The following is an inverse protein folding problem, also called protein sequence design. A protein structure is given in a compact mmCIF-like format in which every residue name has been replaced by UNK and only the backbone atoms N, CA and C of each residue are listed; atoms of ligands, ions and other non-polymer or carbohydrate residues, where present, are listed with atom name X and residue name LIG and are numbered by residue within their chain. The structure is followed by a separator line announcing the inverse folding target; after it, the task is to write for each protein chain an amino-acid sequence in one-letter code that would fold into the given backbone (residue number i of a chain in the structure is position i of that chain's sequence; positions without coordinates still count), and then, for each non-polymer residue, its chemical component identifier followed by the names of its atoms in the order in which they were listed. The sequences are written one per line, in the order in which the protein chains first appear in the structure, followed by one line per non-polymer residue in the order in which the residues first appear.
data_IF_685905348534
#
_entry.id   IF_685905348534
#
_cell.length_a   1.000
_cell.length_b   1.000
_cell.length_c   1.000
_cell.angle_alpha   90.00
_cell.angle_beta   90.00
_cell.angle_gamma   90.00
#
_symmetry.space_group_name_H-M   'P 1'
#
loop_
_entity.id
_entity.type
_entity.pdbx_description
1 polymer ?
#
# COMPACT_ATOMS: atom_id res chain seq x y z
N UNK A 1 21.88 7.61 -10.57
CA UNK A 1 21.20 6.79 -11.18
C UNK A 1 21.62 6.67 -13.09
N UNK A 2 21.29 5.29 -13.42
CA UNK A 2 21.68 5.33 -14.83
C UNK A 2 20.23 5.33 -15.66
N UNK A 3 20.08 5.44 -16.63
CA UNK A 3 19.05 5.44 -17.73
C UNK A 3 18.16 3.91 -17.14
N UNK A 4 18.93 2.71 -17.04
CA UNK A 4 17.88 1.33 -16.99
C UNK A 4 17.40 1.72 -16.08
N UNK A 5 17.95 2.14 -15.03
CA UNK A 5 17.25 1.98 -13.60
C UNK A 5 16.39 3.34 -13.80
N UNK A 6 16.39 3.97 -14.30
CA UNK A 6 15.49 4.88 -14.71
C UNK A 6 13.89 4.20 -15.38
N UNK A 7 14.35 3.93 -15.84
CA UNK A 7 13.38 2.76 -16.87
C UNK A 7 12.38 1.90 -15.82
N UNK A 8 13.30 0.90 -15.08
CA UNK A 8 12.66 0.23 -14.55
C UNK A 8 11.63 1.25 -13.26
N UNK A 9 12.13 2.56 -12.71
CA UNK A 9 11.42 3.05 -11.99
C UNK A 9 10.05 3.40 -12.47
N UNK A 10 10.61 3.71 -13.62
CA UNK A 10 8.83 4.17 -14.38
C UNK A 10 8.39 3.04 -14.45
N UNK A 11 8.42 2.04 -15.04
CA UNK A 11 7.79 0.61 -14.74
C UNK A 11 6.90 0.33 -13.12
N UNK A 12 7.88 0.54 -12.55
CA UNK A 12 7.55 0.11 -11.43
C UNK A 12 6.52 1.43 -10.82
N UNK A 13 6.61 2.28 -11.50
CA UNK A 13 5.40 3.48 -11.41
C UNK A 13 4.01 3.16 -11.84
N UNK A 14 3.73 3.01 -13.06
CA UNK A 14 3.05 2.70 -13.94
C UNK A 14 2.40 1.20 -13.27
N UNK A 15 3.10 0.65 -12.78
CA UNK A 15 2.26 -0.96 -11.99
C UNK A 15 1.86 -0.66 -11.24
N UNK A 16 1.75 0.31 -10.58
CA UNK A 16 1.02 0.97 -9.38
C UNK A 16 2.20 0.18 -7.84
N UNK A 17 2.96 0.16 -7.56
CA UNK A 17 4.04 -0.36 -6.84
C UNK A 17 4.39 0.66 -5.77
N UNK A 18 4.27 2.19 -6.09
CA UNK A 18 4.39 3.08 -4.98
C UNK A 18 3.07 3.06 -4.75
N UNK A 19 2.96 2.92 -3.19
CA UNK A 19 1.13 3.20 -2.89
C UNK A 19 1.04 4.55 -1.92
N UNK A 20 2.52 4.89 -1.63
CA UNK A 20 2.50 6.56 -1.31
C UNK A 20 3.38 6.98 -1.29
N UNK A 21 3.10 8.93 -1.62
CA UNK A 21 4.25 9.63 -1.68
C UNK A 21 3.81 10.84 -0.25
N UNK A 22 4.99 10.96 0.94
CA UNK A 22 4.67 11.87 1.38
C UNK A 22 5.82 13.14 1.30
N UNK A 23 5.41 14.24 0.71
CA UNK A 23 6.44 15.43 0.56
C UNK A 23 6.67 16.62 1.85
N UNK A 24 7.61 16.38 2.72
CA UNK A 24 7.46 17.31 3.51
C UNK A 24 8.64 18.41 3.25
N UNK A 25 9.09 19.33 2.91
CA UNK A 25 9.77 20.35 2.61
C UNK A 25 10.37 19.80 0.94
N UNK A 26 11.76 19.55 1.43
CA UNK A 26 12.43 19.24 0.10
C UNK A 26 12.91 17.64 0.21
N UNK A 27 12.01 16.92 1.10
CA UNK A 27 11.82 15.64 1.62
C UNK A 27 10.88 14.53 0.86
N UNK A 28 10.88 13.50 0.33
CA UNK A 28 10.04 12.70 0.14
C UNK A 28 10.36 11.60 0.78
N UNK A 29 9.60 10.72 1.36
CA UNK A 29 9.11 9.57 1.96
C UNK A 29 8.25 8.69 1.25
N UNK A 30 8.60 7.54 1.17
CA UNK A 30 7.16 6.59 0.54
C UNK A 30 7.67 5.23 0.84
N UNK A 31 6.57 4.31 0.65
CA UNK A 31 6.26 2.51 0.23
C UNK A 31 6.10 2.29 -0.82
N UNK A 32 7.12 1.57 -1.03
CA UNK A 32 7.20 0.62 -2.45
C UNK A 32 7.17 -0.75 -2.62
N UNK A 33 6.27 -1.06 -3.59
CA UNK A 33 6.29 -3.17 -3.35
C UNK A 33 6.78 -3.30 -4.64
N UNK A 34 8.37 -4.59 -3.63
CA UNK A 34 9.05 -5.12 -4.81
C UNK A 34 9.16 -6.35 -4.18
N UNK A 35 10.89 -6.99 -4.13
CA UNK A 35 10.65 -8.50 -3.44
C UNK A 35 9.86 -8.43 -1.86
N UNK A 36 9.96 -7.25 -0.97
CA UNK A 36 8.93 -7.05 0.44
C UNK A 36 9.05 -5.35 0.05
N UNK A 37 8.08 -4.71 0.80
CA UNK A 37 7.42 -3.62 0.80
C UNK A 37 8.85 -2.44 1.04
N UNK A 38 9.54 -1.84 0.25
CA UNK A 38 10.92 -1.17 0.77
C UNK A 38 10.21 0.40 0.89
N UNK A 39 11.32 1.16 1.78
CA UNK A 39 10.88 2.47 2.23
C UNK A 39 12.24 3.18 1.50
N UNK A 40 11.25 4.21 1.22
CA UNK A 40 12.27 5.07 0.29
C UNK A 40 12.70 6.55 0.96
N UNK A 41 13.55 7.22 1.08
CA UNK A 41 13.67 8.79 1.36
C UNK A 41 14.77 9.16 0.24
N UNK A 42 13.73 10.30 -0.11
CA UNK A 42 14.49 11.17 -1.35
C UNK A 42 15.03 12.49 -0.52
N UNK A 43 16.13 13.21 -1.15
CA UNK A 43 16.06 14.86 -0.81
C UNK A 43 15.92 15.48 -2.36
N UNK A 44 15.00 16.05 -2.07
CA UNK A 44 14.64 17.01 -3.79
C UNK A 44 15.79 17.87 -4.24
N UNK A 45 16.65 18.58 -3.40
CA UNK A 45 17.50 19.32 -3.25
C UNK A 45 18.99 19.15 -4.05
N UNK A 46 19.20 17.78 -2.86
CA UNK A 46 20.76 17.67 -3.19
C UNK A 46 20.72 16.17 -3.90
N UNK A 47 19.04 15.52 -4.36
CA UNK A 47 19.07 13.81 -5.16
C UNK A 47 19.82 13.20 -3.79
N UNK A 48 20.36 13.34 -2.70
CA UNK A 48 20.72 12.41 -1.71
C UNK A 48 19.30 11.69 -1.31
N UNK A 49 19.51 10.03 -1.35
CA UNK A 49 18.75 8.98 -1.18
C UNK A 49 19.03 7.91 -0.11
N UNK A 50 17.52 7.40 -0.26
CA UNK A 50 18.11 5.89 0.64
C UNK A 50 16.78 4.94 0.35
N UNK A 51 16.91 3.34 0.64
CA UNK A 51 15.94 2.71 0.63
C UNK A 51 16.17 1.40 1.04
N UNK A 52 15.29 0.80 1.60
CA UNK A 52 15.77 -0.20 2.57
C UNK A 52 15.86 -1.48 1.56
N UNK A 53 15.77 -1.44 0.13
CA UNK A 53 16.64 -2.54 -0.45
C UNK A 53 17.46 -2.80 -0.48
N UNK A 54 18.17 -4.18 -0.81
CA UNK A 54 19.20 -4.65 -0.70
C UNK A 54 20.40 -3.79 -1.39
N UNK A 55 20.23 -2.63 -2.36
CA UNK A 55 21.17 -1.75 -3.25
C UNK A 55 21.11 -0.45 -2.34
N UNK A 56 20.50 -0.04 -1.05
CA UNK A 56 20.27 1.15 -0.09
C UNK A 56 19.89 2.02 -0.73
N UNK A 57 20.01 2.59 -2.14
CA UNK A 57 19.86 4.13 -2.74
C UNK A 57 20.19 3.57 -4.12
N UNK A 58 19.71 5.02 -4.86
CA UNK A 58 19.97 5.03 -6.27
C UNK A 58 19.58 3.63 -6.91
N UNK A 59 18.50 3.35 -6.72
CA UNK A 59 18.11 2.22 -7.16
C UNK A 59 16.09 2.36 -7.95
N UNK A 60 15.73 1.17 -8.49
CA UNK A 60 15.00 1.91 -8.72
C UNK A 60 13.28 2.00 -8.47
N UNK A 61 13.04 1.61 -6.79
CA UNK A 61 12.31 2.19 -5.70
C UNK A 61 12.48 3.85 -5.78
N UNK A 62 13.10 4.35 -6.19
CA UNK A 62 13.74 5.62 -5.51
C UNK A 62 13.14 6.44 -6.58
N UNK A 63 14.31 5.61 -7.92
CA UNK A 63 13.26 6.03 -9.45
C UNK A 63 12.45 6.48 -9.20
N UNK A 64 11.16 5.29 -9.28
CA UNK A 64 9.92 5.36 -8.83
C UNK A 64 9.04 6.35 -8.19
N UNK A 65 9.59 6.18 -7.15
CA UNK A 65 9.32 7.84 -5.93
C UNK A 65 9.47 8.98 -6.87
N UNK A 66 10.73 9.37 -7.49
CA UNK A 66 10.76 10.36 -8.14
C UNK A 66 9.68 10.49 -8.98
N UNK A 67 9.34 9.77 -9.99
CA UNK A 67 8.74 9.48 -11.30
C UNK A 67 6.85 9.79 -10.48
N UNK A 68 6.95 9.25 -9.59
CA UNK A 68 5.22 9.80 -8.65
C UNK A 68 5.09 11.11 -8.14
N UNK A 69 6.36 11.19 -7.48
CA UNK A 69 6.35 12.73 -7.25
C UNK A 69 5.97 14.09 -8.40
N UNK A 70 7.47 13.29 -9.89
CA UNK A 70 6.76 14.39 -11.15
C UNK A 70 5.54 13.99 -11.64
N UNK A 71 4.60 13.22 -11.52
CA UNK A 71 3.52 12.97 -11.93
C UNK A 71 2.60 13.28 -10.96
N UNK A 72 2.66 14.04 -9.96
CA UNK A 72 1.82 14.89 -9.38
C UNK A 72 1.29 13.92 -7.82
N UNK A 73 1.57 12.24 -8.05
CA UNK A 73 1.37 11.73 -6.68
C UNK A 73 2.04 11.90 -5.55
N UNK A 74 1.77 12.58 -4.97
CA UNK A 74 1.98 12.80 -3.17
C UNK A 74 0.92 13.65 -2.48
N UNK A 75 1.35 13.11 -1.49
CA UNK A 75 0.71 14.17 -0.38
C UNK A 75 1.57 15.50 0.18
N UNK A 76 1.26 16.42 0.29
CA UNK A 76 2.43 18.25 1.01
C UNK A 76 2.21 17.91 2.45
N UNK A 77 2.77 17.30 3.29
CA UNK A 77 2.59 17.56 4.71
C UNK A 77 3.48 18.53 5.42
N UNK A 78 2.78 19.71 6.16
CA UNK A 78 3.76 20.37 6.94
C UNK A 78 4.07 19.78 8.76
N UNK A 79 3.88 18.22 9.03
CA UNK A 79 3.73 18.03 9.81
C UNK A 79 5.35 17.58 10.09
N UNK A 80 5.85 18.03 10.96
CA UNK A 80 7.56 17.56 11.14
C UNK A 80 7.83 15.97 11.66
N UNK A 81 6.54 15.71 12.20
CA UNK A 81 6.25 14.26 12.62
C UNK A 81 6.60 13.50 11.29
N UNK A 82 6.47 13.32 9.92
CA UNK A 82 7.21 13.37 8.85
C UNK A 82 8.23 12.48 8.70
N UNK A 83 9.09 12.91 8.95
CA UNK A 83 10.67 12.39 9.36
C UNK A 83 10.42 10.92 9.73
N UNK A 84 9.78 11.26 11.05
CA UNK A 84 9.67 9.90 11.98
C UNK A 84 8.84 8.90 11.31
N UNK A 85 7.57 9.40 11.43
CA UNK A 85 6.77 8.60 10.81
C UNK A 85 5.33 8.75 9.40
N UNK A 86 6.57 8.88 8.42
CA UNK A 86 5.73 9.50 7.18
C UNK A 86 4.60 8.73 6.52
N UNK A 87 4.39 6.99 7.21
CA UNK A 87 3.71 6.04 7.10
C UNK A 87 2.36 6.33 7.47
N UNK A 88 2.61 7.08 9.31
CA UNK A 88 1.32 7.45 9.93
C UNK A 88 0.37 8.80 9.10
N UNK A 89 1.12 9.77 8.65
CA UNK A 89 1.00 11.04 7.89
C UNK A 89 0.34 10.14 6.56
N UNK A 90 0.58 9.31 5.82
CA UNK A 90 0.39 8.68 4.59
C UNK A 90 -1.23 8.21 5.40
N UNK A 91 -1.33 7.75 6.22
CA UNK A 91 -2.72 7.10 6.45
C UNK A 91 -3.66 8.22 6.62
N UNK A 92 -3.08 9.44 7.26
CA UNK A 92 -3.82 10.44 7.65
C UNK A 92 -4.73 10.98 6.24
N UNK A 93 -3.74 11.40 5.49
CA UNK A 93 -4.22 11.68 4.14
C UNK A 93 -5.11 10.38 3.35
N UNK A 94 -4.53 9.25 3.41
CA UNK A 94 -5.53 8.08 2.81
C UNK A 94 -6.98 8.21 3.41
N UNK A 95 -6.58 8.45 4.82
CA UNK A 95 -8.57 8.11 5.33
C UNK A 95 -9.32 9.80 5.00
N UNK A 96 -8.83 10.09 4.34
CA UNK A 96 -9.64 11.69 3.75
C UNK A 96 -10.03 11.33 2.50
N UNK A 97 -9.50 10.13 1.41
CA UNK A 97 -9.83 9.99 -0.10
C UNK A 97 -9.48 8.31 0.06
N UNK A 98 -10.49 7.62 0.66
CA UNK A 98 -11.42 6.58 0.97
C UNK A 98 -10.99 5.92 -0.31
N UNK A 99 -11.99 6.05 -1.44
CA UNK A 99 -11.05 5.46 -2.63
C UNK A 99 -10.11 5.13 -2.66
N UNK A 100 -8.96 6.07 -2.71
CA UNK A 100 -7.38 5.87 -3.21
C UNK A 100 -7.10 4.85 -1.50
N UNK A 101 -7.55 4.97 -0.66
CA UNK A 101 -6.58 4.09 0.33
C UNK A 101 -7.32 2.62 0.41
N UNK A 102 -8.52 2.55 -0.47
CA UNK A 102 -9.16 1.02 -0.66
C UNK A 102 -8.33 0.59 -1.46
N UNK A 103 -7.56 1.61 -2.63
CA UNK A 103 -6.95 0.73 -4.00
C UNK A 103 -5.35 0.54 -2.98
N UNK A 104 -4.80 1.52 -2.28
CA UNK A 104 -3.55 0.94 -1.62
C UNK A 104 -3.84 -0.07 -1.30
N UNK A 105 -4.68 -0.23 -0.22
CA UNK A 105 -4.77 -1.31 0.83
C UNK A 105 -5.28 -2.35 -0.15
N UNK A 106 -5.57 -2.70 -0.93
CA UNK A 106 -6.25 -3.90 -1.54
C UNK A 106 -4.75 -4.44 -2.91
N UNK A 107 -3.51 -3.04 -3.06
CA UNK A 107 -2.56 -3.48 -3.98
C UNK A 107 -1.66 -4.38 -2.83
N UNK A 108 -1.76 -3.70 -1.55
CA UNK A 108 -0.77 -4.28 -0.62
C UNK A 108 -0.97 -5.27 0.11
N UNK A 109 -2.61 -5.72 -0.12
CA UNK A 109 -2.94 -6.79 0.93
C UNK A 109 -2.46 -8.07 -0.50
N UNK A 110 -3.16 -7.48 -1.41
CA UNK A 110 -2.77 -8.77 -2.70
C UNK A 110 -1.12 -9.56 -2.35
N UNK A 111 -0.48 -8.28 -2.28
CA UNK A 111 1.51 -8.60 -2.33
C UNK A 111 1.61 -9.43 -0.91
N UNK A 112 1.22 -8.83 0.39
CA UNK A 112 1.63 -9.27 1.50
C UNK A 112 1.05 -10.91 1.52
N UNK A 113 -0.19 -11.25 0.94
CA UNK A 113 -0.50 -13.09 0.72
C UNK A 113 0.64 -14.03 0.10
N UNK A 114 1.45 -13.06 -0.65
CA UNK A 114 2.92 -13.90 -1.10
C UNK A 114 3.86 -13.43 -0.60
N UNK A 115 4.08 -13.04 0.58
CA UNK A 115 5.22 -12.47 0.97
C UNK A 115 5.01 -12.26 2.72
N UNK A 116 4.14 -12.48 3.45
CA UNK A 116 3.77 -12.59 4.92
C UNK A 116 3.66 -14.23 5.43
N UNK A 117 4.88 -14.57 6.01
CA UNK A 117 4.78 -15.68 6.80
C UNK A 117 3.78 -16.24 7.82
N UNK A 118 3.47 -15.19 8.59
CA UNK A 118 2.75 -15.29 9.40
C UNK A 118 1.01 -15.26 9.75
N UNK A 119 0.46 -14.51 8.48
CA UNK A 119 -0.35 -14.15 8.00
C UNK A 119 -0.91 -12.80 8.62
N UNK A 120 -0.44 -12.26 9.49
CA UNK A 120 -1.20 -11.37 9.98
C UNK A 120 -1.21 -10.30 9.70
N UNK A 121 -0.33 -9.73 8.39
CA UNK A 121 -0.17 -8.45 8.01
C UNK A 121 -1.36 -9.00 6.97
N UNK A 122 -1.22 -9.74 6.41
CA UNK A 122 -2.78 -9.83 5.61
C UNK A 122 -4.22 -9.95 6.04
N UNK A 123 -4.10 -10.56 7.73
CA UNK A 123 -5.49 -10.24 7.87
C UNK A 123 -5.74 -8.97 8.68
N UNK A 124 -4.67 -7.76 8.72
CA UNK A 124 -4.69 -6.68 9.02
C UNK A 124 -4.94 -6.04 7.87
N UNK A 125 -4.22 -5.97 7.26
CA UNK A 125 -5.02 -5.46 5.65
C UNK A 125 -6.34 -5.83 4.96
N UNK A 126 -6.73 -6.95 5.65
CA UNK A 126 -8.16 -7.38 4.87
C UNK A 126 -8.74 -7.18 5.76
N UNK A 127 -8.94 -6.85 7.11
CA UNK A 127 -9.65 -5.82 7.87
C UNK A 127 -10.00 -4.74 7.67
N UNK A 128 -8.40 -3.51 7.29
CA UNK A 128 -8.81 -2.56 6.52
C UNK A 128 -9.42 -2.34 5.88
N UNK A 129 -9.40 -3.16 4.43
CA UNK A 129 -10.10 -3.73 3.19
C UNK A 129 -11.85 -3.71 3.35
N UNK A 130 -11.94 -4.46 4.11
CA UNK A 130 -13.72 -4.74 4.72
C UNK A 130 -14.03 -3.25 5.11
N UNK A 131 -13.55 -2.22 6.18
CA UNK A 131 -13.89 -1.10 6.81
C UNK A 131 -13.82 -0.02 5.31
N UNK A 132 -12.54 0.12 4.36
CA UNK A 132 -12.93 0.76 3.66
C UNK A 132 -14.04 0.43 2.15
N UNK A 133 -14.26 -1.28 2.23
CA UNK A 133 -15.17 -1.04 1.10
C UNK A 133 -16.78 -0.68 1.33
N UNK A 134 -17.31 -0.74 2.98
CA UNK A 134 -18.06 -0.49 3.84
C UNK A 134 -18.52 1.01 3.38
N UNK A 135 -17.33 1.76 3.81
CA UNK A 135 -16.92 3.39 3.53
C UNK A 135 -17.52 4.13 2.07
N UNK A 136 -16.62 3.22 1.64
CA UNK A 136 -17.38 3.96 -0.01
C UNK A 136 -17.82 3.00 -0.91
N UNK A 137 -18.57 1.60 -0.53
CA UNK A 137 -19.65 1.35 -1.37
C UNK A 137 -18.93 0.45 -2.48
N UNK A 138 -18.02 0.09 -2.38
CA UNK A 138 -17.39 -0.16 -3.59
C UNK A 138 -17.33 -1.35 -3.84
N UNK A 139 -18.83 -2.18 -4.17
CA UNK A 139 -18.72 -3.84 -4.18
C UNK A 139 -17.50 -4.56 -5.19
N UNK A 140 -17.29 -3.95 -6.20
CA UNK A 140 -16.57 -5.01 -7.19
C UNK A 140 -15.42 -4.96 -6.01
N UNK A 141 -14.79 -4.43 -5.13
CA UNK A 141 -13.65 -5.10 -4.04
C UNK A 141 -13.87 -6.24 -3.10
N UNK A 142 -15.05 -6.70 -3.05
CA UNK A 142 -15.50 -7.58 -2.18
C UNK A 142 -14.99 -8.95 -2.99
N UNK A 143 -14.87 -9.26 -4.57
CA UNK A 143 -14.47 -10.17 -5.74
C UNK A 143 -12.73 -10.54 -5.00
N UNK A 144 -12.02 -9.19 -4.98
CA UNK A 144 -10.95 -9.64 -4.71
C UNK A 144 -10.17 -9.52 -3.23
N UNK A 145 -11.58 -9.65 -2.35
CA UNK A 145 -11.51 -10.48 -0.87
C UNK A 145 -11.98 -11.28 -0.65
N UNK A 146 -12.59 -12.32 -1.56
CA UNK A 146 -13.26 -13.19 -1.50
C UNK A 146 -11.65 -14.23 -2.00
N UNK A 147 -11.19 -13.77 -3.51
CA UNK A 147 -9.97 -14.50 -3.63
C UNK A 147 -8.49 -14.45 -3.08
N UNK A 148 -8.72 -13.25 -2.08
CA UNK A 148 -7.59 -13.40 -1.36
C UNK A 148 -8.49 -14.09 0.13
N UNK A 149 -9.38 -14.08 0.63
CA UNK A 149 -10.01 -15.09 1.58
C UNK A 149 -9.25 -16.45 1.35
N UNK A 150 -9.66 -16.90 0.00
CA UNK A 150 -9.39 -18.36 -0.41
C UNK A 150 -7.83 -18.73 -0.26
N UNK A 151 -7.15 -17.57 -0.91
CA UNK A 151 -5.73 -18.14 -0.98
C UNK A 151 -5.18 -18.22 0.57
N UNK A 152 -5.81 -17.56 1.49
CA UNK A 152 -5.31 -17.34 2.87
C UNK A 152 -6.11 -18.11 3.88
N UNK A 153 -6.68 -18.84 3.29
CA UNK A 153 -7.09 -20.56 4.12
C UNK A 153 -6.29 -21.72 3.43
N UNK A 154 -5.95 -21.47 1.79
CA UNK A 154 -5.04 -22.22 1.42
C UNK A 154 -4.02 -22.35 2.24
N UNK A 155 -2.99 -21.49 2.22
CA UNK A 155 -1.68 -21.19 2.70
C UNK A 155 -2.15 -21.44 4.45
N UNK A 156 -3.07 -20.82 5.77
CA UNK A 156 -3.13 -20.85 6.60
C UNK A 156 -4.17 -21.75 6.88
N UNK A 157 -4.26 -23.14 6.39
CA UNK A 157 -5.63 -23.78 6.72
C UNK A 157 -5.37 -24.31 7.97
N UNK A 158 -5.32 -24.42 9.30
CA UNK A 158 -5.13 -24.69 10.49
C UNK A 158 -5.20 -23.50 11.36
N UNK A 159 -5.95 -22.31 10.78
CA UNK A 159 -6.03 -21.03 11.90
C UNK A 159 -7.60 -21.05 11.68
N UNK A 160 -7.73 -20.66 12.94
CA UNK A 160 -9.27 -20.33 12.92
C UNK A 160 -9.35 -18.91 12.47
N UNK A 161 -8.60 -18.36 12.75
CA UNK A 161 -8.63 -16.71 11.87
C UNK A 161 -9.29 -16.66 10.91
N UNK A 162 -8.81 -17.33 10.37
CA UNK A 162 -9.39 -17.82 8.54
C UNK A 162 -11.13 -18.05 8.45
N UNK A 163 -11.49 -18.61 9.10
CA UNK A 163 -13.44 -18.72 9.10
C UNK A 163 -13.55 -17.45 9.92
N UNK A 164 -12.93 -17.10 10.83
CA UNK A 164 -13.72 -15.44 11.55
C UNK A 164 -13.24 -14.21 10.55
N UNK A 165 -12.30 -14.40 9.15
CA UNK A 165 -12.20 -13.26 7.94
C UNK A 165 -13.05 -13.74 7.54
N UNK A 166 -13.42 -15.15 6.90
CA UNK A 166 -14.99 -15.54 6.24
C UNK A 166 -16.31 -15.37 7.39
N UNK A 167 -16.80 -14.75 7.97
CA UNK A 167 -17.77 -14.36 8.82
C UNK A 167 -17.70 -12.80 8.59
N UNK A 168 -16.58 -12.01 8.56
CA UNK A 168 -16.54 -11.01 8.66
C UNK A 168 -16.86 -10.16 7.35
N UNK A 169 -16.24 -11.03 6.47
CA UNK A 169 -16.67 -10.46 5.31
C UNK A 169 -18.31 -10.69 4.46
N UNK A 170 -18.74 -11.68 5.19
CA UNK A 170 -20.20 -12.35 4.77
C UNK A 170 -20.85 -11.06 5.44
N UNK A 171 -20.95 -11.00 6.64
CA UNK A 171 -21.54 -9.80 7.34
C UNK A 171 -21.26 -8.83 6.52
N UNK A 172 -20.21 -8.07 5.93
CA UNK A 172 -20.24 -6.81 5.03
C UNK A 172 -21.12 -7.37 3.68
N UNK A 173 -20.57 -8.20 2.92
CA UNK A 173 -21.53 -8.49 1.73
C UNK A 173 -23.21 -8.44 2.29
N UNK A 174 -23.62 -8.61 3.40
CA UNK A 174 -25.20 -8.88 3.90
C UNK A 174 -25.41 -7.09 3.97
N UNK A 175 -24.76 -6.67 4.64
CA UNK A 175 -24.86 -5.11 4.92
C UNK A 175 -25.03 -4.73 3.86
N UNK A 176 -24.50 -4.62 2.66
CA UNK A 176 -24.24 -3.70 1.49
C UNK A 176 -25.51 -4.35 0.56
N UNK A 177 -25.58 -5.51 0.74
CA UNK A 177 -27.13 -5.73 -0.49
C UNK A 177 -28.40 -5.82 0.38
N UNK A 178 -28.41 -4.70 1.48
CA UNK A 178 -29.98 -4.15 2.48
C UNK A 178 -30.52 -3.11 1.60
N UNK A 179 -31.47 -3.06 0.90
CA UNK A 179 -31.88 -1.44 0.50
C UNK A 179 -32.39 -0.74 1.28
N UNK A 180 -31.40 0.37 1.00
CA UNK A 180 -31.40 1.78 1.94
C UNK A 180 -33.34 1.96 2.29
#
# INVERSE_FOLDING_TARGET
MDEKTLKKGERYYRAGKVLWVVKHGNRLFSKVLGTYPYYVELDLSTGENSCTCPLGGDCKHVAAVRTAYEKGFYFESFDRHAELFPESVAMEFLAEVPDLALDVTLKELRFSLSTDESGSEVARLFRRALKLVEKTGRMEALHVLEEVLEEYRHVFSDYELSARLEDELRELEATLQKPL
#
